data_IF_691215651573
#
_entry.id   IF_691215651573
#
_cell.length_a   1.000
_cell.length_b   1.000
_cell.length_c   1.000
_cell.angle_alpha   90.00
_cell.angle_beta   90.00
_cell.angle_gamma   90.00
#
_symmetry.space_group_name_H-M   'P 1'
#
loop_
_entity.id
_entity.type
_entity.pdbx_description
1 polymer ?
#
# COMPACT_ATOMS: atom_id res chain seq x y z
N UNK A 1 5.22 11.67 -6.60
CA UNK A 1 5.15 11.48 -5.25
C UNK A 1 6.87 10.64 -4.95
N UNK A 2 6.67 10.55 -3.79
CA UNK A 2 8.06 9.74 -3.28
C UNK A 2 8.07 7.83 -2.96
N UNK A 3 8.96 7.31 -2.76
CA UNK A 3 8.69 6.44 -2.18
C UNK A 3 8.36 6.11 -0.91
N UNK A 4 7.54 5.35 -0.29
CA UNK A 4 7.26 5.54 0.95
C UNK A 4 6.07 6.47 1.43
N UNK A 5 5.46 7.05 0.53
CA UNK A 5 4.36 7.88 0.48
C UNK A 5 3.23 7.54 0.44
N UNK A 6 2.31 7.25 1.34
CA UNK A 6 0.78 6.52 1.33
C UNK A 6 -0.52 7.70 1.02
N UNK A 7 -0.98 6.94 -0.67
CA UNK A 7 -1.76 8.23 -1.22
C UNK A 7 -3.04 7.70 -0.92
N UNK A 8 -4.48 8.23 -1.56
CA UNK A 8 -5.81 7.43 -1.82
C UNK A 8 -5.79 7.31 -2.94
N UNK A 9 -6.44 6.06 -3.49
CA UNK A 9 -7.15 5.39 -4.87
C UNK A 9 -7.74 4.82 -5.05
N UNK A 10 -8.92 5.42 -6.06
CA UNK A 10 -9.83 4.54 -6.35
C UNK A 10 -9.32 3.16 -7.06
N UNK A 11 -10.18 1.90 -6.12
CA UNK A 11 -10.02 0.10 -6.83
C UNK A 11 -11.11 0.15 -7.58
N UNK A 12 -10.83 -0.41 -8.93
CA UNK A 12 -12.12 -1.02 -9.69
C UNK A 12 -12.13 -2.76 -9.35
N UNK A 13 -13.13 -3.34 -9.57
CA UNK A 13 -13.41 -4.68 -9.62
C UNK A 13 -14.74 -5.17 -10.33
N UNK A 14 -14.98 -5.93 -10.75
CA UNK A 14 -16.33 -5.73 -11.94
C UNK A 14 -17.38 -5.74 -10.91
N UNK A 15 -18.35 -5.07 -11.13
CA UNK A 15 -19.13 -4.46 -10.46
C UNK A 15 -18.95 -3.00 -9.62
N UNK A 16 -17.87 -2.83 -9.30
CA UNK A 16 -17.56 -1.98 -8.51
C UNK A 16 -16.55 -1.12 -8.54
N UNK A 17 -16.08 -0.58 -7.11
CA UNK A 17 -14.42 0.02 -6.82
C UNK A 17 -15.18 0.78 -5.27
N UNK A 18 -13.58 1.34 -4.53
CA UNK A 18 -13.96 2.07 -3.67
C UNK A 18 -12.49 2.37 -3.74
N UNK A 19 -12.33 3.61 -2.80
CA UNK A 19 -11.61 4.33 -2.69
C UNK A 19 -10.34 3.47 -1.64
N UNK A 20 -9.41 3.37 -1.31
CA UNK A 20 -8.31 3.09 -0.41
C UNK A 20 -7.47 3.37 -0.43
N UNK A 21 -6.31 3.29 0.84
CA UNK A 21 -4.93 3.88 0.76
C UNK A 21 -4.21 2.89 0.19
N UNK A 22 -3.12 3.09 -0.55
CA UNK A 22 -1.67 3.17 -1.25
C UNK A 22 -0.71 3.27 -0.82
N UNK A 23 0.55 2.57 -0.94
CA UNK A 23 1.43 2.13 -0.36
C UNK A 23 2.45 2.95 -1.85
N UNK A 24 3.12 3.65 -1.96
CA UNK A 24 3.88 4.21 -3.66
C UNK A 24 5.08 3.72 -3.14
N UNK A 25 5.30 2.97 -4.34
CA UNK A 25 6.59 1.96 -4.63
C UNK A 25 7.35 2.59 -5.57
N UNK A 26 6.89 3.27 -6.63
CA UNK A 26 7.75 3.91 -7.79
C UNK A 26 6.57 4.59 -8.68
N UNK A 27 7.28 6.46 -8.48
CA UNK A 27 6.16 7.31 -9.41
C UNK A 27 6.78 7.96 -10.74
N UNK A 28 7.43 7.22 -12.18
CA UNK A 28 7.85 7.54 -12.85
C UNK A 28 7.06 7.34 -14.22
N UNK A 29 7.02 7.88 -15.48
CA UNK A 29 6.68 7.82 -16.79
C UNK A 29 5.31 8.05 -16.63
N UNK A 30 4.74 8.54 -15.87
CA UNK A 30 2.86 8.93 -15.21
C UNK A 30 2.56 8.13 -14.86
N UNK A 31 3.35 6.91 -14.88
CA UNK A 31 2.66 5.58 -14.22
C UNK A 31 3.19 5.59 -12.65
N UNK A 32 2.14 5.34 -11.70
CA UNK A 32 2.73 4.91 -10.54
C UNK A 32 2.06 3.29 -10.16
N UNK A 33 3.34 2.95 -9.54
CA UNK A 33 3.53 1.80 -8.70
C UNK A 33 2.90 1.83 -7.39
N UNK A 34 2.24 0.80 -6.90
CA UNK A 34 1.95 0.61 -5.46
C UNK A 34 1.83 -0.19 -4.82
N UNK A 35 1.49 -0.99 -4.01
CA UNK A 35 0.69 -1.78 -2.93
C UNK A 35 -0.44 -1.61 -2.41
N UNK A 36 -1.58 -2.45 -2.25
CA UNK A 36 -2.57 -2.04 -1.68
C UNK A 36 -2.09 -2.17 -0.09
N UNK A 37 -3.21 -1.40 0.75
CA UNK A 37 -3.10 -0.72 2.12
C UNK A 37 -4.66 -1.83 2.35
N UNK A 38 -4.65 -2.57 3.32
CA UNK A 38 -5.85 -3.19 4.11
C UNK A 38 -6.05 -3.45 5.26
N UNK A 39 -7.06 -2.93 5.63
CA UNK A 39 -7.21 -3.07 7.85
C UNK A 39 -8.15 -4.91 7.65
N UNK A 40 -8.02 -4.92 6.84
CA UNK A 40 -8.71 -6.43 6.47
C UNK A 40 -8.02 -7.65 6.70
N UNK A 41 -6.47 -7.52 7.56
CA UNK A 41 -5.82 -8.58 7.52
C UNK A 41 -6.61 -9.64 8.48
N UNK A 42 -7.07 -10.08 9.49
CA UNK A 42 -7.62 -10.96 9.97
C UNK A 42 -8.67 -12.03 9.41
N UNK A 43 -9.58 -11.36 8.65
CA UNK A 43 -10.02 -12.18 7.38
C UNK A 43 -9.10 -12.64 6.29
N UNK A 44 -8.51 -12.55 6.45
CA UNK A 44 -7.46 -13.20 5.42
C UNK A 44 -7.47 -14.55 5.75
N UNK A 45 -7.37 -15.76 4.96
CA UNK A 45 -6.56 -17.08 5.37
C UNK A 45 -5.36 -16.58 5.83
N UNK A 46 -4.73 -17.98 6.80
CA UNK A 46 -3.76 -18.49 7.11
C UNK A 46 -2.48 -18.25 6.28
N UNK A 47 -2.68 -18.99 5.38
CA UNK A 47 -1.76 -19.04 3.84
C UNK A 47 -1.38 -17.76 3.16
N UNK A 48 -2.33 -17.07 3.12
CA UNK A 48 -2.20 -15.36 2.55
C UNK A 48 -1.52 -14.56 3.17
N UNK A 49 -1.39 -14.36 4.52
CA UNK A 49 -1.92 -13.72 5.67
C UNK A 49 0.09 -13.65 5.65
N UNK A 50 0.79 -14.41 5.64
CA UNK A 50 2.32 -14.04 5.08
C UNK A 50 3.34 -13.35 4.10
N UNK A 51 1.64 -12.56 3.54
CA UNK A 51 1.95 -12.12 2.41
C UNK A 51 1.47 -10.40 2.55
N UNK A 52 1.16 -10.31 4.12
CA UNK A 52 0.91 -8.80 4.38
C UNK A 52 1.99 -8.20 5.41
N UNK A 53 2.65 -7.06 5.02
CA UNK A 53 3.15 -6.57 6.02
C UNK A 53 2.59 -5.80 7.12
N UNK A 54 2.72 -5.89 8.59
CA UNK A 54 2.09 -4.99 9.08
C UNK A 54 2.84 -3.47 9.24
N UNK A 55 2.15 -2.60 9.15
CA UNK A 55 2.58 -0.78 9.57
C UNK A 55 2.38 -0.57 10.63
N UNK A 56 3.33 -0.68 11.19
CA UNK A 56 2.90 -0.68 13.17
C UNK A 56 2.79 0.95 13.43
N UNK A 57 3.56 1.56 12.81
CA UNK A 57 3.13 2.89 12.57
C UNK A 57 2.97 3.20 11.99
N UNK A 58 1.22 3.43 12.29
CA UNK A 58 0.39 3.36 11.01
C UNK A 58 -0.51 4.82 11.20
N UNK A 59 -0.83 5.35 12.34
CA UNK A 59 -1.30 6.46 12.84
C UNK A 59 0.04 7.30 12.64
N UNK A 60 1.24 7.59 12.37
CA UNK A 60 2.21 8.78 11.70
C UNK A 60 1.88 8.33 10.18
N UNK A 61 1.59 7.43 9.73
CA UNK A 61 1.48 6.85 8.25
C UNK A 61 0.27 7.75 7.96
N UNK A 62 -0.68 8.36 8.59
CA UNK A 62 -1.83 9.32 8.05
C UNK A 62 -2.90 7.97 7.89
N UNK A 63 -2.80 7.22 8.50
CA UNK A 63 -3.97 5.79 8.54
C UNK A 63 -4.40 5.68 9.76
N UNK A 64 -5.77 5.69 9.67
CA UNK A 64 -7.23 5.89 10.65
C UNK A 64 -7.51 4.33 11.79
N UNK A 65 -6.42 3.34 11.25
CA UNK A 65 -6.65 2.11 11.87
C UNK A 65 -5.69 0.95 11.53
N UNK A 66 -5.01 0.31 12.78
CA UNK A 66 -4.49 -0.65 11.64
C UNK A 66 -4.16 -1.06 10.80
N UNK A 67 -3.54 -1.42 9.89
CA UNK A 67 -3.77 -1.56 8.42
C UNK A 67 -2.28 -2.17 8.11
N UNK A 68 -2.31 -2.97 6.77
CA UNK A 68 -1.08 -3.94 6.26
C UNK A 68 -1.00 -3.99 4.94
N UNK A 69 0.01 -4.13 4.75
CA UNK A 69 0.29 -3.49 2.88
C UNK A 69 0.54 -4.98 2.33
N UNK A 70 -0.61 -4.82 1.56
CA UNK A 70 -0.59 -6.84 0.84
C UNK A 70 0.46 -6.86 -0.40
N UNK A 71 1.49 -7.35 -0.13
CA UNK A 71 2.23 -6.95 -1.24
C UNK A 71 2.70 -8.17 -2.25
N UNK A 72 0.99 -9.56 -2.11
CA UNK A 72 1.07 -10.04 -3.39
C UNK A 72 0.88 -9.46 -4.53
N UNK A 73 0.62 -8.59 -4.73
CA UNK A 73 0.26 -7.92 -6.22
C UNK A 73 0.24 -6.53 -6.34
N UNK A 74 1.49 -5.70 -7.41
CA UNK A 74 1.74 -5.00 -7.93
C UNK A 74 0.73 -4.17 -8.29
N UNK A 75 0.21 -2.87 -8.16
CA UNK A 75 -0.82 -2.44 -8.38
C UNK A 75 -0.07 -1.09 -9.59
N UNK A 76 -0.77 -0.70 -10.71
CA UNK A 76 -0.16 0.17 -11.67
C UNK A 76 -1.35 1.62 -11.64
N UNK A 77 -1.12 2.67 -11.64
CA UNK A 77 -2.35 3.82 -12.07
C UNK A 77 -1.21 4.79 -12.76
N UNK A 78 -2.15 5.06 -13.91
CA UNK A 78 -1.85 6.20 -14.86
C UNK A 78 -1.95 7.55 -14.32
N UNK A 79 -1.35 8.57 -13.80
CA UNK A 79 -1.34 9.98 -13.36
C UNK A 79 -2.31 10.78 -14.56
N UNK A 80 -2.06 10.33 -15.81
CA UNK A 80 -2.69 11.39 -16.97
C UNK A 80 -4.94 11.09 -16.82
N UNK A 81 -4.49 10.03 -16.07
CA UNK A 81 -6.00 9.35 -15.39
C UNK A 81 -6.73 9.71 -14.51
N UNK A 82 -5.67 9.69 -13.62
CA UNK A 82 -6.21 9.45 -11.91
C UNK A 82 -5.74 11.07 -11.03
N UNK A 83 -5.78 11.80 -9.97
CA UNK A 83 -5.16 12.87 -9.55
C UNK A 83 -5.32 11.92 -8.20
N UNK A 84 -3.89 11.11 -7.62
CA UNK A 84 -3.65 10.90 -5.97
C UNK A 84 -3.55 12.29 -5.06
N UNK A 85 -3.98 11.98 -3.88
CA UNK A 85 -3.78 12.60 -2.82
C UNK A 85 -2.71 12.02 -1.73
N UNK A 86 -1.76 12.55 -1.85
CA UNK A 86 -1.09 11.67 -0.45
C UNK A 86 -1.62 12.19 0.86
N UNK A 87 -1.67 11.11 2.45
CA UNK A 87 -2.58 11.18 3.26
C UNK A 87 -1.35 11.43 4.31
N UNK A 88 -0.10 10.91 3.81
CA UNK A 88 0.88 10.44 5.13
C UNK A 88 2.09 9.90 4.19
N UNK A 89 2.88 9.00 5.29
CA UNK A 89 4.12 8.45 4.82
C UNK A 89 4.93 7.14 5.31
N UNK A 90 4.99 6.27 5.04
CA UNK A 90 5.40 5.17 6.30
C UNK A 90 6.65 5.93 7.08
N UNK A 91 6.61 5.37 7.92
CA UNK A 91 7.73 5.80 9.22
C UNK A 91 8.84 5.13 8.59
N UNK A 92 10.34 5.55 9.43
CA UNK A 92 11.40 5.40 8.92
C UNK A 92 11.69 3.77 9.03
N UNK A 93 11.11 3.51 10.14
CA UNK A 93 11.55 1.49 10.67
C UNK A 93 10.38 1.16 9.73
N UNK A 94 9.46 1.77 9.84
CA UNK A 94 8.13 0.47 8.94
C UNK A 94 8.80 0.42 7.66
N UNK A 95 9.64 1.23 7.10
CA UNK A 95 10.01 1.29 5.91
C UNK A 95 11.29 0.20 5.61
N UNK A 96 12.59 0.25 6.22
CA UNK A 96 13.38 -0.32 6.51
C UNK A 96 13.06 -2.34 6.69
N UNK A 97 11.97 -1.98 7.80
CA UNK A 97 11.17 -3.39 8.12
C UNK A 97 10.46 -4.03 6.75
N UNK A 98 9.98 -3.49 5.99
CA UNK A 98 9.41 -3.39 4.77
C UNK A 98 10.23 -3.92 3.87
N UNK A 99 11.17 -3.54 3.55
CA UNK A 99 12.63 -4.18 2.59
C UNK A 99 12.67 -5.08 3.19
N UNK A 100 13.01 -5.29 4.51
CA UNK A 100 13.67 -6.85 5.11
C UNK A 100 13.02 -7.67 4.97
N UNK A 101 11.33 -7.70 5.30
CA UNK A 101 10.03 -8.51 4.59
C UNK A 101 10.06 -8.95 2.93
N UNK A 102 10.52 -8.09 2.84
CA UNK A 102 10.07 -8.17 0.69
C UNK A 102 11.42 -8.72 0.39
N UNK A 103 12.70 -8.71 0.91
CA UNK A 103 13.85 -9.51 0.19
C UNK A 103 13.98 -10.92 1.56
N UNK A 104 13.45 -11.29 1.92
CA UNK A 104 12.77 -12.96 2.64
C UNK A 104 11.85 -13.38 2.44
N UNK A 105 11.25 -12.63 1.01
CA UNK A 105 10.14 -13.73 0.31
C UNK A 105 10.73 -14.28 -1.04
N UNK A 106 11.93 -14.02 -1.02
CA UNK A 106 12.69 -14.72 -2.43
C UNK A 106 13.49 -15.95 -1.50
#
# INVERSE_FOLDING_TARGET
MKTNDISIAYISWNGGGKKRPIYIISDSDNKVRFYKITSKYENKSFEIRKNYFKIDHWKEAGLNKQSYIDTITVGKIDKRKFNLKIIGRLSKQDAEELVMFLNNQD
#
